data_IF_642957283784
#
_entry.id   IF_642957283784
#
_cell.length_a   1.000
_cell.length_b   1.000
_cell.length_c   1.000
_cell.angle_alpha   90.00
_cell.angle_beta   90.00
_cell.angle_gamma   90.00
#
_symmetry.space_group_name_H-M   'P 1'
#
loop_
_entity.id
_entity.type
_entity.pdbx_description
1 polymer ?
#
# COMPACT_ATOMS: atom_id res chain seq x y z
N UNK A 1 49.03 61.23 -0.36
CA UNK A 1 48.40 60.32 -0.85
C UNK A 1 47.31 59.41 -0.44
N UNK A 2 46.26 59.51 -0.89
CA UNK A 2 44.51 58.59 -0.53
C UNK A 2 43.55 58.39 -1.16
N UNK A 3 43.93 57.23 -2.00
CA UNK A 3 43.03 56.60 -2.84
C UNK A 3 41.80 56.11 -2.05
N UNK A 4 40.57 57.02 -2.02
CA UNK A 4 39.24 56.03 -1.94
C UNK A 4 39.14 55.32 -3.01
N UNK A 5 38.85 53.79 -2.82
CA UNK A 5 38.47 52.84 -3.22
C UNK A 5 36.78 52.53 -2.97
N UNK A 6 36.51 53.10 -4.50
CA UNK A 6 34.92 53.30 -4.40
C UNK A 6 34.61 51.63 -4.59
N UNK A 7 34.56 51.40 -3.24
CA UNK A 7 33.16 49.83 -3.77
C UNK A 7 32.76 50.11 -4.11
N UNK A 8 32.51 49.23 -5.69
CA UNK A 8 30.95 49.38 -6.66
C UNK A 8 29.72 48.44 -5.78
N UNK A 9 28.64 48.50 -5.33
CA UNK A 9 27.96 48.09 -4.72
C UNK A 9 27.77 46.94 -5.72
N UNK A 10 27.70 45.50 -6.10
CA UNK A 10 27.48 44.83 -7.10
C UNK A 10 26.06 44.66 -6.40
N UNK A 11 24.66 45.26 -6.87
CA UNK A 11 23.28 45.04 -6.98
C UNK A 11 23.61 43.70 -7.26
N UNK A 12 23.37 42.91 -6.20
CA UNK A 12 22.53 41.41 -6.74
C UNK A 12 21.01 41.48 -6.77
N UNK A 13 20.48 41.94 -7.85
CA UNK A 13 19.27 41.50 -8.26
C UNK A 13 19.35 40.13 -8.23
N UNK A 14 18.24 39.61 -7.23
CA UNK A 14 17.37 37.87 -7.15
C UNK A 14 16.85 37.90 -8.34
N UNK A 15 17.44 37.41 -9.37
CA UNK A 15 16.99 36.62 -10.61
C UNK A 15 15.71 36.19 -9.88
N UNK A 16 14.77 36.24 -10.48
CA UNK A 16 13.55 35.95 -9.73
C UNK A 16 13.36 34.40 -10.81
N UNK A 17 14.25 33.73 -10.94
CA UNK A 17 14.34 32.23 -11.50
C UNK A 17 13.03 31.37 -11.38
N UNK A 18 12.05 31.28 -10.39
CA UNK A 18 10.92 30.97 -10.74
C UNK A 18 9.84 31.03 -11.56
N UNK A 19 9.85 32.75 -11.49
CA UNK A 19 8.78 33.73 -12.35
C UNK A 19 9.16 33.57 -13.86
N UNK A 20 10.62 33.19 -14.43
CA UNK A 20 10.65 32.72 -15.51
C UNK A 20 10.58 31.38 -16.19
N UNK A 21 10.22 30.31 -15.37
CA UNK A 21 10.20 29.30 -15.66
C UNK A 21 8.70 28.97 -16.30
N UNK A 22 8.63 28.35 -17.79
CA UNK A 22 7.21 27.47 -17.85
C UNK A 22 6.18 26.92 -16.44
N UNK A 23 4.93 27.29 -17.03
CA UNK A 23 3.83 26.77 -15.63
C UNK A 23 4.10 25.28 -15.43
N UNK A 24 3.89 24.32 -16.88
CA UNK A 24 4.34 23.05 -16.52
C UNK A 24 5.47 22.90 -15.68
N UNK A 25 7.00 23.12 -15.48
CA UNK A 25 7.71 23.11 -14.42
C UNK A 25 7.71 23.36 -13.91
N UNK A 26 6.71 24.30 -13.16
CA UNK A 26 6.35 24.75 -11.19
C UNK A 26 5.64 23.81 -11.22
N UNK A 27 4.31 23.42 -12.19
CA UNK A 27 3.82 22.29 -11.90
C UNK A 27 4.19 21.33 -11.38
N UNK A 28 5.05 20.73 -11.88
CA UNK A 28 6.36 19.59 -11.79
C UNK A 28 7.02 19.98 -10.35
N UNK A 29 7.46 21.12 -10.25
CA UNK A 29 8.34 21.29 -8.97
C UNK A 29 7.22 20.93 -7.81
N UNK A 30 5.75 21.93 -8.23
CA UNK A 30 4.94 21.74 -6.66
C UNK A 30 4.29 20.35 -6.37
N UNK A 31 4.63 19.21 -7.95
CA UNK A 31 3.81 17.99 -7.57
C UNK A 31 4.91 16.63 -6.57
N UNK A 32 6.18 17.29 -6.88
CA UNK A 32 7.31 16.88 -6.18
C UNK A 32 7.08 17.22 -4.93
N UNK A 33 7.43 18.59 -5.05
CA UNK A 33 6.90 18.47 -3.33
C UNK A 33 5.76 18.01 -2.88
N UNK A 34 4.86 18.29 -3.21
CA UNK A 34 3.49 17.53 -2.71
C UNK A 34 3.40 15.65 -2.38
N UNK A 35 4.71 15.57 -3.54
CA UNK A 35 4.79 13.82 -3.12
C UNK A 35 5.44 13.66 -1.92
N UNK A 36 6.09 14.81 -1.60
CA UNK A 36 7.09 14.62 -0.41
C UNK A 36 6.49 14.86 0.74
N UNK A 37 5.84 15.87 0.71
CA UNK A 37 5.51 16.71 2.10
C UNK A 37 3.88 17.41 1.96
N UNK A 38 3.10 16.71 2.24
CA UNK A 38 1.67 17.65 1.93
C UNK A 38 2.00 19.30 2.72
N UNK A 39 2.52 19.38 4.03
CA UNK A 39 2.44 20.47 4.86
C UNK A 39 3.00 21.28 3.87
N UNK A 40 4.68 20.68 3.12
CA UNK A 40 5.54 22.15 2.72
C UNK A 40 5.17 22.20 1.11
N UNK A 41 3.70 21.71 0.72
CA UNK A 41 3.12 22.18 -0.50
C UNK A 41 2.11 22.69 -0.13
N UNK A 42 1.48 22.73 1.26
CA UNK A 42 0.78 24.14 1.33
C UNK A 42 0.85 24.80 1.75
N UNK A 43 2.21 25.15 2.52
CA UNK A 43 2.70 26.65 2.77
C UNK A 43 3.13 27.00 1.54
N UNK A 44 4.18 26.31 0.72
CA UNK A 44 4.35 26.76 -0.63
C UNK A 44 3.36 27.33 -1.59
N UNK A 45 2.29 26.42 -1.85
CA UNK A 45 1.38 27.36 -2.40
C UNK A 45 0.54 28.78 -1.75
N UNK A 46 0.91 28.98 -0.50
CA UNK A 46 0.22 29.97 0.31
C UNK A 46 1.64 31.18 0.37
N UNK A 47 2.79 30.68 -0.45
CA UNK A 47 3.51 31.32 -0.37
C UNK A 47 3.37 32.61 -1.21
N UNK A 48 3.35 32.45 -2.82
CA UNK A 48 3.23 33.52 -3.58
C UNK A 48 1.91 33.37 -4.43
N UNK A 49 1.87 34.41 -5.59
CA UNK A 49 0.46 34.39 -5.89
C UNK A 49 0.91 33.44 -7.01
N UNK A 50 1.57 33.23 -8.23
CA UNK A 50 2.03 32.11 -9.09
C UNK A 50 2.26 30.56 -8.80
N UNK A 51 2.72 30.48 -7.60
CA UNK A 51 1.76 29.24 -6.65
C UNK A 51 0.64 28.77 -6.68
N UNK A 52 0.03 29.82 -5.78
CA UNK A 52 -1.07 29.92 -5.65
C UNK A 52 -2.37 29.66 -6.87
N UNK A 53 -2.25 30.19 -8.06
CA UNK A 53 -2.80 30.34 -9.87
C UNK A 53 -2.57 28.87 -10.16
N UNK A 54 -1.49 28.26 -10.01
CA UNK A 54 -1.01 26.38 -10.69
C UNK A 54 -0.99 25.79 -9.65
N UNK A 55 -1.17 26.12 -8.48
CA UNK A 55 -1.21 24.88 -7.33
C UNK A 55 -3.01 24.06 -7.08
N UNK A 56 -3.66 24.48 -8.58
CA UNK A 56 -4.72 23.70 -8.16
C UNK A 56 -5.29 22.63 -9.45
N UNK A 57 -4.26 22.11 -9.96
CA UNK A 57 -3.91 21.29 -11.02
C UNK A 57 -4.14 19.62 -10.71
N UNK A 58 -4.66 18.56 -11.20
CA UNK A 58 -5.08 17.39 -10.95
C UNK A 58 -3.85 16.84 -11.11
N UNK A 59 -2.76 17.45 -11.48
CA UNK A 59 -1.71 16.25 -11.78
C UNK A 59 -1.31 16.80 -10.20
N UNK A 60 -0.94 17.44 -9.68
CA UNK A 60 -0.30 17.79 -8.47
C UNK A 60 -1.16 17.19 -7.77
N UNK A 61 -2.88 17.15 -7.16
CA UNK A 61 -3.32 16.30 -6.12
C UNK A 61 -3.27 15.00 -6.49
N UNK A 62 -2.95 14.31 -7.62
CA UNK A 62 -2.76 13.28 -7.88
C UNK A 62 -1.86 12.64 -7.36
N UNK A 63 -0.30 13.72 -7.43
CA UNK A 63 0.75 13.11 -6.53
C UNK A 63 0.81 13.52 -5.02
N UNK A 64 0.07 13.87 -4.26
CA UNK A 64 0.13 14.24 -3.18
C UNK A 64 0.10 13.23 -2.15
N UNK A 65 1.09 13.41 -1.09
CA UNK A 65 1.42 12.30 -0.19
C UNK A 65 0.05 12.35 0.47
N UNK A 66 -0.96 11.27 0.76
CA UNK A 66 -1.97 11.39 1.87
C UNK A 66 -2.33 10.24 2.96
N UNK A 67 -0.95 9.91 2.92
CA UNK A 67 -0.56 8.46 4.14
C UNK A 67 -1.27 9.33 5.80
N UNK A 68 -0.54 10.46 5.75
CA UNK A 68 -0.53 11.35 7.11
C UNK A 68 -1.98 11.58 7.29
N UNK A 69 -2.99 11.41 6.68
CA UNK A 69 -4.45 12.46 6.37
C UNK A 69 -5.44 11.12 6.54
N UNK A 70 -4.66 9.85 5.41
CA UNK A 70 -6.04 8.81 5.70
C UNK A 70 -5.77 7.99 6.99
N UNK A 71 -4.97 8.05 8.13
CA UNK A 71 -4.95 7.37 9.28
C UNK A 71 -5.89 8.41 10.14
N UNK A 72 -6.02 9.52 9.33
CA UNK A 72 -7.06 10.13 10.69
C UNK A 72 -8.48 10.15 10.33
N UNK A 73 -8.77 9.41 9.32
CA UNK A 73 -10.21 9.26 8.53
C UNK A 73 -11.68 9.84 9.36
N UNK A 74 -11.14 8.93 10.77
CA UNK A 74 -12.24 9.11 11.55
C UNK A 74 -12.58 10.05 12.40
N UNK A 75 -11.42 11.24 11.67
CA UNK A 75 -11.49 12.63 12.79
C UNK A 75 -11.04 13.84 11.94
N UNK A 76 -11.66 13.22 10.88
CA UNK A 76 -11.91 14.58 9.32
C UNK A 76 -12.30 15.76 9.92
N UNK A 77 -12.14 16.73 9.66
CA UNK A 77 -13.00 18.16 9.08
C UNK A 77 -13.48 17.93 7.96
N UNK A 78 -14.67 19.11 8.18
CA UNK A 78 -14.95 19.49 6.48
C UNK A 78 -14.33 19.75 5.39
N UNK A 79 -12.97 20.39 5.72
CA UNK A 79 -12.39 20.46 4.92
C UNK A 79 -11.29 19.34 4.42
N UNK A 80 -10.37 18.76 5.43
CA UNK A 80 -9.60 17.68 5.15
C UNK A 80 -10.38 16.45 4.53
N UNK A 81 -11.86 16.21 4.62
CA UNK A 81 -12.66 15.41 3.76
C UNK A 81 -12.86 15.76 2.59
N UNK A 82 -13.10 16.99 1.84
CA UNK A 82 -13.30 17.60 0.79
C UNK A 82 -12.18 17.45 0.04
N UNK A 83 -11.14 17.93 0.83
CA UNK A 83 -9.31 18.09 0.15
C UNK A 83 -9.30 16.43 -0.28
N UNK A 84 -9.61 15.79 0.92
CA UNK A 84 -9.19 14.30 0.05
C UNK A 84 -10.01 13.69 -1.05
N UNK A 85 -11.35 13.66 -0.78
CA UNK A 85 -11.95 13.69 -1.89
C UNK A 85 -11.51 14.39 -3.46
N UNK A 86 -11.23 15.36 -3.37
CA UNK A 86 -10.25 16.02 -4.53
C UNK A 86 -9.03 15.39 -5.07
N UNK A 87 -8.34 14.78 -3.89
CA UNK A 87 -7.55 13.89 -4.40
C UNK A 87 -7.46 12.12 -5.37
N UNK A 88 -8.93 12.02 -5.07
CA UNK A 88 -9.27 10.93 -5.25
C UNK A 88 -10.13 10.75 -6.62
N UNK A 89 -10.63 12.49 -6.77
CA UNK A 89 -11.39 12.88 -8.35
C UNK A 89 -9.96 12.72 -9.25
N UNK A 90 -8.69 13.75 -8.79
CA UNK A 90 -8.01 13.35 -9.42
C UNK A 90 -7.14 12.13 -9.47
N UNK A 91 -7.54 11.06 -9.27
CA UNK A 91 -6.84 10.08 -9.75
C UNK A 91 -5.79 9.46 -8.64
N UNK A 92 -5.64 9.96 -7.51
CA UNK A 92 -4.53 9.43 -6.26
C UNK A 92 -4.87 8.06 -5.95
N UNK A 93 -3.75 7.25 -6.26
CA UNK A 93 -4.53 5.73 -6.15
C UNK A 93 -4.29 5.26 -4.70
N UNK A 94 -2.94 6.30 -3.48
CA UNK A 94 -3.37 6.35 -2.30
C UNK A 94 -3.84 6.32 -1.85
N UNK A 95 -5.15 7.79 -1.81
CA UNK A 95 -6.72 8.00 -1.61
C UNK A 95 -7.65 7.23 -2.04
N UNK A 96 -7.51 6.64 -3.32
CA UNK A 96 -8.39 5.55 -3.56
C UNK A 96 -8.36 3.96 -2.85
N UNK A 97 -7.28 3.86 -2.68
CA UNK A 97 -6.34 2.59 -1.83
C UNK A 97 -7.31 2.87 -0.33
N UNK A 98 -6.82 3.94 0.04
CA UNK A 98 -6.76 3.92 1.56
C UNK A 98 -8.35 4.11 1.68
N UNK A 99 -8.71 4.63 1.11
CA UNK A 99 -10.51 5.69 1.27
C UNK A 99 -11.18 3.40 1.13
N UNK A 100 -11.03 2.72 -0.06
CA UNK A 100 -11.21 1.67 0.05
C UNK A 100 -11.06 1.10 0.52
N UNK A 101 -10.02 0.31 1.45
CA UNK A 101 -10.33 -0.13 2.60
C UNK A 101 -10.96 0.57 3.89
N UNK A 102 -10.71 1.49 3.97
CA UNK A 102 -11.62 1.99 5.05
C UNK A 102 -12.80 1.75 5.14
N UNK A 103 -13.79 1.74 3.60
CA UNK A 103 -15.13 1.41 3.17
C UNK A 103 -15.52 0.07 3.34
N UNK A 104 -14.61 -0.62 2.85
CA UNK A 104 -14.68 -2.03 2.21
C UNK A 104 -14.98 -2.89 4.01
N UNK A 105 -13.70 -2.44 4.92
CA UNK A 105 -13.43 -3.03 6.18
C UNK A 105 -14.10 -2.17 7.74
N UNK A 106 -14.96 -0.93 7.03
CA UNK A 106 -15.28 -0.59 8.38
C UNK A 106 -16.78 -0.42 8.43
N UNK A 107 -17.69 -0.24 7.21
CA UNK A 107 -18.84 -0.22 6.81
C UNK A 107 -19.51 -1.60 5.83
N UNK A 108 -20.05 -2.39 6.39
CA UNK A 108 -21.12 -3.16 6.11
C UNK A 108 -21.82 -2.97 4.95
N UNK A 109 -22.53 -1.54 5.12
CA UNK A 109 -23.40 -1.55 3.90
C UNK A 109 -22.73 -0.61 3.16
N UNK A 110 -21.25 -0.36 2.58
CA UNK A 110 -20.73 0.80 2.00
C UNK A 110 -19.52 -0.11 1.19
N UNK A 111 -19.52 -1.68 1.56
CA UNK A 111 -18.44 -2.31 0.66
C UNK A 111 -18.05 -2.50 -0.71
N UNK A 112 -19.22 -2.28 -1.66
CA UNK A 112 -19.61 -2.11 -2.57
C UNK A 112 -19.21 -1.10 -3.42
N UNK A 113 -18.96 0.44 -2.42
CA UNK A 113 -17.80 1.46 -3.32
C UNK A 113 -16.54 1.20 -2.73
N UNK A 114 -16.35 0.59 -1.72
CA UNK A 114 -15.43 0.34 -0.87
C UNK A 114 -14.57 -0.47 -2.06
N UNK A 115 -14.97 -1.71 -2.33
CA UNK A 115 -14.62 -2.18 -3.51
C UNK A 115 -14.71 -1.77 -4.71
N UNK A 116 -15.28 -1.13 -5.16
CA UNK A 116 -14.93 -0.08 -6.75
C UNK A 116 -13.41 0.43 -6.61
N UNK A 117 -13.65 1.45 -5.50
CA UNK A 117 -12.64 2.14 -5.08
C UNK A 117 -10.92 1.28 -5.02
N UNK A 118 -10.75 -0.29 -4.57
CA UNK A 118 -10.31 -1.02 -4.90
C UNK A 118 -9.71 -1.36 -5.73
N UNK A 119 -11.13 -1.33 -6.57
CA UNK A 119 -10.42 -2.27 -8.11
C UNK A 119 -10.07 -1.13 -8.94
N UNK A 120 -10.31 0.40 -8.80
CA UNK A 120 -9.88 1.71 -9.67
C UNK A 120 -8.55 1.80 -9.97
N UNK A 121 -8.29 1.21 -7.89
CA UNK A 121 -6.46 1.54 -7.51
C UNK A 121 -6.04 0.34 -8.50
N UNK A 122 -6.29 -0.48 -8.05
CA UNK A 122 -5.40 -2.24 -8.77
C UNK A 122 -5.42 -2.13 -10.20
N UNK A 123 -6.18 -1.58 -10.87
CA UNK A 123 -6.44 -1.71 -12.58
C UNK A 123 -5.78 -0.13 -13.00
N UNK A 124 -5.51 0.33 -12.01
CA UNK A 124 -4.37 1.49 -12.28
C UNK A 124 -2.80 1.22 -11.98
N UNK A 125 -2.95 -0.20 -11.63
CA UNK A 125 -1.50 -0.40 -10.83
C UNK A 125 -0.54 -0.53 -9.58
N UNK A 126 -2.10 -0.30 -8.83
CA UNK A 126 -1.42 0.03 -7.26
C UNK A 126 -1.71 -1.62 -6.95
N UNK A 127 -0.33 -1.11 -5.94
CA UNK A 127 -0.13 -3.07 -5.98
C UNK A 127 -0.44 -3.19 -4.32
N UNK A 128 -1.10 -2.17 -3.59
CA UNK A 128 -2.00 -2.87 -2.38
C UNK A 128 -3.31 -2.85 -2.91
N UNK A 129 -4.05 -2.10 -3.31
CA UNK A 129 -5.08 -2.94 -3.53
C UNK A 129 -5.45 -4.12 -4.44
N UNK A 130 -4.08 -4.30 -5.72
CA UNK A 130 -4.35 -5.58 -5.56
C UNK A 130 -4.69 -6.90 -4.87
N UNK A 131 -3.19 -6.61 -3.73
CA UNK A 131 -2.79 -7.38 -2.91
C UNK A 131 -4.33 -7.70 -1.84
N UNK A 132 -5.31 -6.70 -1.69
CA UNK A 132 -6.41 -6.26 -0.82
C UNK A 132 -7.13 -7.47 -1.36
N UNK A 133 -7.89 -6.96 -2.46
CA UNK A 133 -9.25 -7.74 -3.30
C UNK A 133 -7.98 -8.92 -4.06
N UNK A 134 -6.85 -9.47 -3.94
CA UNK A 134 -6.39 -10.68 -4.33
C UNK A 134 -6.73 -11.35 -3.20
N UNK A 135 -6.35 -11.22 -1.70
CA UNK A 135 -6.34 -12.08 -0.60
C UNK A 135 -7.41 -11.96 -0.15
N UNK A 136 -8.41 -11.08 -0.25
CA UNK A 136 -10.08 -11.31 0.08
C UNK A 136 -10.67 -11.92 -0.84
N UNK A 137 -10.44 -11.84 -2.05
CA UNK A 137 -10.88 -13.43 -3.47
C UNK A 137 -10.20 -15.02 -2.83
N UNK A 138 -9.23 -14.90 -2.01
CA UNK A 138 -8.45 -15.98 -1.67
C UNK A 138 -9.17 -16.35 -0.35
N UNK A 139 -9.75 -15.40 0.33
CA UNK A 139 -10.55 -15.80 2.32
C UNK A 139 -11.70 -15.55 1.67
N UNK A 140 -12.38 -15.32 1.07
CA UNK A 140 -14.16 -14.58 1.31
C UNK A 140 -14.59 -15.09 0.60
N UNK A 141 -14.69 -15.75 -0.44
CA UNK A 141 -14.69 -16.30 -1.49
C UNK A 141 -15.03 -18.01 -1.76
N UNK A 142 -15.55 -18.88 -2.00
CA UNK A 142 -15.46 -19.77 -2.82
C UNK A 142 -15.30 -20.28 -3.82
N UNK A 143 -14.79 -21.07 -4.78
CA UNK A 143 -14.82 -21.44 -6.21
C UNK A 143 -13.74 -21.38 -6.91
N UNK A 144 -13.12 -22.17 -7.84
CA UNK A 144 -11.67 -21.96 -8.62
C UNK A 144 -12.16 -20.21 -9.40
N UNK A 145 -12.95 -19.79 -9.95
CA UNK A 145 -13.48 -18.38 -10.54
C UNK A 145 -13.04 -17.54 -9.40
N UNK A 146 -12.85 -17.41 -8.13
CA UNK A 146 -12.25 -16.80 -7.07
C UNK A 146 -10.96 -17.12 -6.81
N UNK A 147 -10.73 -18.11 -6.81
CA UNK A 147 -9.18 -18.50 -6.71
C UNK A 147 -8.63 -18.05 -7.83
N UNK A 148 -8.41 -18.21 -8.91
CA UNK A 148 -7.68 -17.42 -10.40
C UNK A 148 -7.53 -16.28 -10.57
N UNK A 149 -9.04 -15.62 -9.94
CA UNK A 149 -9.24 -13.96 -9.81
C UNK A 149 -7.71 -13.62 -9.06
N UNK A 150 -8.23 -13.97 -7.84
CA UNK A 150 -7.17 -13.63 -6.54
C UNK A 150 -5.55 -14.35 -6.98
N UNK A 151 -5.51 -15.30 -7.72
CA UNK A 151 -4.05 -15.24 -7.67
C UNK A 151 -3.64 -14.07 -9.43
N UNK A 152 -4.78 -14.44 -10.34
CA UNK A 152 -4.18 -13.07 -11.37
C UNK A 152 -3.83 -11.56 -10.78
N UNK A 153 -4.55 -11.33 -9.76
CA UNK A 153 -4.39 -9.56 -8.65
C UNK A 153 -3.22 -9.91 -8.23
N UNK A 154 -2.99 -10.89 -7.41
CA UNK A 154 -1.24 -11.39 -6.69
C UNK A 154 -0.42 -11.47 -7.30
N UNK A 155 -0.44 -11.54 -9.07
CA UNK A 155 0.54 -11.78 -9.58
C UNK A 155 1.44 -10.49 -9.47
N UNK A 156 0.44 -9.27 -9.31
CA UNK A 156 1.42 -8.19 -9.70
C UNK A 156 2.66 -7.54 -8.52
N UNK A 157 2.24 -8.39 -7.87
CA UNK A 157 3.01 -8.66 -6.58
C UNK A 157 4.42 -9.30 -6.87
N UNK A 158 5.93 -9.11 -7.32
CA UNK A 158 6.60 -9.91 -8.05
C UNK A 158 7.89 -10.16 -6.91
N UNK A 159 7.78 -9.49 -5.27
CA UNK A 159 8.89 -10.01 -3.99
C UNK A 159 8.07 -10.28 -3.35
N UNK A 160 8.74 -11.00 -2.14
CA UNK A 160 8.31 -11.44 -0.67
C UNK A 160 8.25 -9.76 0.31
N UNK A 161 9.46 -8.87 -0.63
CA UNK A 161 9.43 -8.02 -0.07
C UNK A 161 8.01 -6.93 -0.26
N UNK A 162 7.66 -7.01 -1.46
CA UNK A 162 6.15 -6.24 -2.42
C UNK A 162 5.26 -6.69 -1.37
N UNK A 163 5.22 -8.10 -0.85
CA UNK A 163 4.21 -8.99 0.05
C UNK A 163 3.79 -7.85 1.00
N UNK A 164 5.28 -8.28 1.93
CA UNK A 164 5.35 -7.42 3.51
C UNK A 164 4.79 -6.36 3.62
N UNK A 165 4.99 -5.27 2.53
CA UNK A 165 5.23 -4.29 2.50
C UNK A 165 2.98 -3.98 2.35
N UNK A 166 2.79 -4.65 0.92
CA UNK A 166 1.22 -4.76 1.30
C UNK A 166 0.13 -4.98 2.36
N UNK A 167 0.77 -6.09 3.47
CA UNK A 167 0.20 -6.52 4.39
C UNK A 167 0.77 -5.55 5.23
N UNK A 168 1.17 -4.80 5.96
CA UNK A 168 1.96 -3.77 6.58
C UNK A 168 1.27 -2.43 6.51
N UNK A 169 1.10 -2.49 5.04
CA UNK A 169 -0.14 -1.39 4.35
C UNK A 169 -1.63 -1.77 4.83
N UNK A 170 -1.97 -3.09 4.69
CA UNK A 170 -3.23 -3.41 4.98
C UNK A 170 -3.57 -3.27 6.30
N UNK A 171 -2.63 -3.88 7.31
CA UNK A 171 -2.79 -3.85 8.54
C UNK A 171 -3.03 -2.70 9.18
N UNK A 172 -1.99 -1.74 8.99
CA UNK A 172 -1.97 0.03 9.30
C UNK A 172 -3.39 0.17 8.84
N UNK A 173 -3.91 0.34 7.89
CA UNK A 173 -5.28 0.62 7.04
C UNK A 173 -6.73 0.19 7.74
N UNK A 174 -6.77 -1.21 7.69
CA UNK A 174 -7.78 -2.01 8.23
C UNK A 174 -8.18 -1.66 9.97
N UNK A 175 -9.44 -1.21 10.04
CA UNK A 175 -9.47 -0.54 11.29
C UNK A 175 -10.12 -1.76 12.57
N UNK A 176 -9.66 -1.27 13.43
CA UNK A 176 -9.93 -2.53 14.47
C UNK A 176 -11.45 -2.58 14.39
N UNK A 177 -12.17 -1.42 14.36
CA UNK A 177 -13.65 -2.26 14.15
C UNK A 177 -13.97 -3.17 13.24
N UNK A 178 -13.35 -3.81 11.93
CA UNK A 178 -13.26 -4.81 11.42
C UNK A 178 -13.57 -6.00 12.02
N UNK A 179 -12.22 -6.37 13.21
CA UNK A 179 -12.02 -7.64 13.97
C UNK A 179 -13.46 -7.59 15.08
N UNK A 180 -14.39 -6.65 15.45
CA UNK A 180 -14.99 -6.94 16.11
C UNK A 180 -16.27 -7.30 15.27
N UNK A 181 -16.63 -6.65 14.07
CA UNK A 181 -17.80 -7.10 13.63
C UNK A 181 -17.91 -7.35 11.79
N UNK A 182 -17.04 -8.22 11.67
CA UNK A 182 -16.80 -9.06 10.75
C UNK A 182 -15.96 -10.87 11.03
N UNK A 183 -16.41 -11.01 11.83
CA UNK A 183 -15.76 -12.35 12.69
C UNK A 183 -15.75 -13.21 11.85
N UNK A 184 -16.93 -13.21 10.69
CA UNK A 184 -17.56 -14.74 10.05
C UNK A 184 -17.01 -14.67 8.47
N UNK A 185 -17.13 -12.80 8.11
CA UNK A 185 -17.34 -12.46 6.96
C UNK A 185 -15.58 -13.61 6.47
N UNK A 186 -14.29 -13.47 7.42
CA UNK A 186 -13.37 -13.98 6.88
C UNK A 186 -13.16 -15.61 7.05
N UNK A 187 -13.00 -16.27 6.11
CA UNK A 187 -13.30 -17.63 6.45
C UNK A 187 -11.69 -18.62 7.13
N UNK A 188 -11.73 -19.64 7.14
CA UNK A 188 -9.96 -20.43 6.88
C UNK A 188 -9.56 -20.56 5.50
N UNK A 189 -8.73 -20.12 5.33
CA UNK A 189 -8.02 -20.05 4.05
C UNK A 189 -7.91 -21.73 3.75
N UNK A 190 -8.74 -21.57 2.39
CA UNK A 190 -8.57 -23.41 1.63
C UNK A 190 -7.15 -23.15 1.18
N UNK A 191 -6.07 -23.72 1.91
CA UNK A 191 -4.90 -24.10 0.95
C UNK A 191 -4.62 -24.68 -0.19
N UNK A 192 -3.91 -23.44 -1.07
CA UNK A 192 -3.67 -24.19 -2.85
C UNK A 192 -3.06 -25.66 -2.39
N UNK A 193 -3.00 -26.13 -3.45
CA UNK A 193 -1.96 -27.46 -3.58
C UNK A 193 -0.74 -27.23 -4.18
N UNK A 194 0.34 -27.59 -3.74
CA UNK A 194 2.04 -27.06 -4.15
C UNK A 194 1.96 -28.22 -5.06
N UNK A 195 2.43 -27.51 -5.93
CA UNK A 195 3.31 -28.48 -7.26
C UNK A 195 4.12 -29.24 -6.64
N UNK A 196 4.73 -29.63 -5.70
CA UNK A 196 6.44 -29.87 -5.11
C UNK A 196 5.89 -30.90 -3.61
N UNK A 197 4.80 -31.96 -3.95
CA UNK A 197 4.54 -32.50 -2.94
C UNK A 197 5.43 -33.71 -2.19
N UNK A 198 6.72 -33.95 -2.98
CA UNK A 198 7.70 -34.76 -2.51
C UNK A 198 8.44 -33.97 -1.33
N UNK A 199 8.80 -32.34 -1.67
CA UNK A 199 9.46 -31.66 -1.05
C UNK A 199 8.99 -31.07 0.11
N UNK A 200 7.97 -31.40 0.39
CA UNK A 200 6.85 -31.27 1.71
C UNK A 200 7.76 -31.29 3.15
N UNK A 201 7.95 -30.54 3.88
CA UNK A 201 8.92 -30.66 5.11
C UNK A 201 7.31 -30.11 6.14
N UNK A 202 7.62 -31.33 7.19
CA UNK A 202 6.76 -31.19 8.29
C UNK A 202 7.00 -30.32 9.26
N UNK A 203 7.56 -29.19 9.73
CA UNK A 203 7.68 -28.72 11.09
C UNK A 203 8.06 -26.68 10.86
N UNK A 204 6.87 -26.14 10.32
CA UNK A 204 6.10 -24.76 10.81
C UNK A 204 5.34 -24.61 11.57
N UNK A 205 5.90 -24.08 13.00
CA UNK A 205 4.85 -22.74 13.46
C UNK A 205 5.07 -22.19 12.61
N UNK A 206 3.71 -21.81 12.34
CA UNK A 206 2.67 -20.38 11.73
C UNK A 206 3.14 -19.06 12.59
N UNK A 207 3.82 -19.15 13.61
CA UNK A 207 3.96 -18.27 15.16
C UNK A 207 5.42 -17.20 14.59
N UNK A 208 6.20 -17.65 13.75
CA UNK A 208 7.08 -16.72 13.85
C UNK A 208 6.97 -15.92 12.19
N UNK A 209 6.87 -14.40 12.86
CA UNK A 209 6.77 -13.70 11.40
C UNK A 209 7.98 -12.85 10.79
N UNK A 210 8.63 -13.23 11.70
CA UNK A 210 10.40 -12.72 11.29
C UNK A 210 11.49 -13.59 10.62
N UNK A 211 10.73 -14.69 10.21
CA UNK A 211 11.58 -15.73 9.75
C UNK A 211 11.11 -15.41 8.25
N UNK A 212 11.80 -14.97 7.32
CA UNK A 212 11.69 -14.66 5.62
C UNK A 212 12.00 -16.24 5.20
N UNK A 213 11.37 -17.25 5.35
CA UNK A 213 11.65 -18.96 5.11
C UNK A 213 11.87 -18.64 3.55
N UNK A 214 12.71 -19.81 3.70
CA UNK A 214 13.54 -19.84 2.54
C UNK A 214 12.13 -21.41 1.78
N UNK A 215 11.11 -20.67 1.53
CA UNK A 215 10.09 -21.41 0.74
C UNK A 215 10.23 -21.47 -0.69
N UNK A 216 10.36 -22.83 -1.90
CA UNK A 216 10.47 -23.05 -2.67
C UNK A 216 9.63 -22.61 -3.75
N UNK A 217 8.83 -22.51 -3.73
CA UNK A 217 7.16 -22.50 -4.43
C UNK A 217 6.77 -21.02 -4.01
N UNK A 218 6.08 -20.75 -4.97
CA UNK A 218 5.14 -19.37 -5.35
C UNK A 218 3.94 -19.84 -4.40
N UNK A 219 3.25 -20.99 -4.68
CA UNK A 219 2.05 -21.37 -3.93
C UNK A 219 1.93 -21.58 -2.50
N UNK A 220 2.78 -22.03 -1.97
CA UNK A 220 3.68 -22.17 -0.90
C UNK A 220 3.57 -20.59 0.38
N UNK A 221 4.57 -19.75 -0.54
CA UNK A 221 4.55 -18.23 0.04
C UNK A 221 3.48 -18.02 -0.06
N UNK A 222 1.92 -18.05 -0.88
CA UNK A 222 1.16 -17.39 -1.00
C UNK A 222 0.07 -18.23 -0.18
N UNK A 223 0.33 -19.54 0.31
CA UNK A 223 -0.39 -20.26 1.70
C UNK A 223 -0.09 -19.57 3.00
N UNK A 224 1.07 -19.37 3.04
CA UNK A 224 1.61 -18.87 4.54
C UNK A 224 1.10 -17.58 4.42
N UNK A 225 1.09 -16.77 3.32
CA UNK A 225 0.36 -14.85 3.55
C UNK A 225 -0.97 -15.02 3.82
N UNK A 226 -1.79 -16.23 3.23
CA UNK A 226 -3.46 -16.38 3.30
C UNK A 226 -3.69 -16.80 5.12
N UNK A 227 -2.57 -17.27 5.77
CA UNK A 227 -3.04 -17.75 7.23
C UNK A 227 -2.38 -16.62 7.75
N UNK A 228 -1.48 -15.92 7.69
CA UNK A 228 -1.25 -14.39 7.92
C UNK A 228 -2.29 -13.88 8.49
N UNK A 229 -2.46 -13.34 6.94
CA UNK A 229 -3.45 -12.36 6.94
C UNK A 229 -4.72 -12.67 7.80
N UNK A 230 -5.23 -14.36 7.32
CA UNK A 230 -6.15 -14.78 8.57
C UNK A 230 -6.20 -14.38 9.51
N UNK A 231 -4.91 -14.78 10.12
CA UNK A 231 -4.79 -14.30 11.55
C UNK A 231 -5.35 -12.96 11.71
N UNK A 232 -4.26 -12.05 11.27
CA UNK A 232 -3.98 -10.51 11.15
C UNK A 232 -5.73 -10.21 11.22
N UNK A 233 -6.32 -10.51 10.58
CA UNK A 233 -7.55 -9.91 10.17
C UNK A 233 -8.48 -10.26 11.08
N UNK A 234 -8.49 -11.60 11.48
CA UNK A 234 -9.61 -12.39 12.93
C UNK A 234 -9.01 -12.29 14.31
N UNK A 235 -8.22 -12.05 14.38
CA UNK A 235 -7.19 -12.38 15.65
C UNK A 235 -7.63 -14.15 15.91
N UNK A 236 -7.18 -14.93 15.16
CA UNK A 236 -7.56 -16.04 15.34
C UNK A 236 -6.95 -16.71 14.88
N UNK A 237 -6.06 -18.07 15.25
CA UNK A 237 -5.14 -19.25 14.26
C UNK A 237 -6.65 -19.92 13.89
N UNK A 238 -6.26 -20.45 12.71
CA UNK A 238 -7.58 -21.44 11.70
C UNK A 238 -7.06 -23.24 12.64
N UNK A 239 -8.35 -23.46 13.41
CA UNK A 239 -8.23 -25.03 14.04
C UNK A 239 -7.59 -25.97 13.12
N UNK A 240 -7.73 -25.95 11.67
CA UNK A 240 -7.14 -26.83 10.29
C UNK A 240 -5.93 -26.73 10.58
N UNK A 241 -5.13 -25.70 10.76
CA UNK A 241 -3.75 -25.78 10.92
C UNK A 241 -2.96 -25.99 11.93
N UNK A 242 -3.84 -26.13 13.46
CA UNK A 242 -2.90 -26.11 14.57
C UNK A 242 -2.07 -27.57 14.98
N UNK A 243 -1.91 -28.48 13.57
CA UNK A 243 -0.98 -29.33 13.62
C UNK A 243 -0.14 -29.10 12.27
N UNK A 244 1.28 -28.89 12.02
CA UNK A 244 1.65 -28.89 10.68
C UNK A 244 1.22 -29.03 9.46
N UNK A 245 1.25 -27.98 8.85
CA UNK A 245 1.15 -28.15 7.08
C UNK A 245 2.41 -28.06 6.79
N UNK A 246 2.14 -28.79 6.02
CA UNK A 246 4.14 -29.16 4.87
C UNK A 246 4.02 -28.46 3.86
N UNK A 247 5.21 -27.53 3.63
CA UNK A 247 5.54 -26.20 3.02
C UNK A 247 6.97 -26.89 1.98
N UNK A 248 7.00 -26.54 0.52
CA UNK A 248 8.16 -26.62 -0.47
C UNK A 248 9.13 -25.86 0.30
N UNK A 249 10.21 -26.69 0.74
CA UNK A 249 11.49 -25.53 1.21
C UNK A 249 12.34 -25.41 0.16
N UNK A 250 13.24 -24.12 0.37
CA UNK A 250 14.29 -24.06 -0.56
C UNK A 250 16.00 -24.82 -0.28
N UNK A 251 16.12 -25.08 0.57
CA UNK A 251 17.40 -25.61 0.86
C UNK A 251 16.89 -27.40 1.91
N UNK A 252 17.74 -28.07 2.38
CA UNK A 252 18.04 -29.13 2.81
C UNK A 252 18.95 -28.69 3.87
N UNK A 253 18.28 -28.67 5.53
CA UNK A 253 19.44 -28.57 6.25
C UNK A 253 20.46 -30.00 6.54
N UNK A 254 19.95 -31.14 6.04
CA UNK A 254 20.72 -32.47 6.04
C UNK A 254 21.46 -32.73 5.12
N UNK A 255 21.81 -32.17 3.92
CA UNK A 255 22.81 -32.38 2.74
C UNK A 255 24.25 -31.30 2.86
N UNK A 256 24.87 -31.37 4.08
CA UNK A 256 26.03 -31.02 4.52
C UNK A 256 27.18 -31.94 5.44
N UNK A 257 26.67 -33.30 5.88
CA UNK A 257 27.14 -34.21 6.33
C UNK A 257 27.28 -35.75 5.72
N UNK A 258 27.85 -35.51 4.63
CA UNK A 258 28.49 -36.92 4.14
C UNK A 258 29.63 -36.68 3.07
N UNK A 259 30.66 -36.07 3.31
CA UNK A 259 32.03 -36.23 2.54
C UNK A 259 33.07 -35.73 3.40
N UNK A 260 33.57 -36.43 4.41
CA UNK A 260 34.98 -37.00 4.57
C UNK A 260 35.26 -37.91 5.45
#
# INVERSE_FOLDING_TARGET
>A
MGRRCKLRKVLYTPSNTIYSLPSEMVVEILARLAASSMTDFFKTKSSCKLFYEVADDDYIYRQISVEELAFKMLHWTKEESSFYNRCMESGNLEALYHQGVHKYFTYHLDNESGLDLLKRAACAGHHGASYVLGIMDLLCHDGDEFTKRGMKLLSNIKTSLQMLECRRKLQRSACYKWRLQNKDFVRCPKLLSCPFQDRKRSLWCLYDEDDRDNLHCETCILNREMVVVYRMLTGHSCPSYSYSYGMCLSRSIDDQDTTI
#
